data_IF_747462136755
#
_entry.id   IF_747462136755
#
_cell.length_a   1.000
_cell.length_b   1.000
_cell.length_c   1.000
_cell.angle_alpha   90.00
_cell.angle_beta   90.00
_cell.angle_gamma   90.00
#
_symmetry.space_group_name_H-M   'P 1'
#
loop_
_entity.id
_entity.type
_entity.pdbx_description
1 polymer ?
#
# COMPACT_ATOMS: atom_id res chain seq x y z
N UNK A 1 49.22 -5.60 -25.68
CA UNK A 1 48.73 -4.12 -25.21
C UNK A 1 47.75 -4.06 -24.15
N UNK A 2 48.44 -3.91 -23.28
CA UNK A 2 48.33 -3.63 -21.66
C UNK A 2 46.66 -3.49 -21.66
N UNK A 3 45.07 -3.90 -21.34
CA UNK A 3 44.29 -3.27 -21.12
C UNK A 3 44.64 -2.71 -19.68
N UNK A 4 43.92 -1.23 -20.51
CA UNK A 4 43.91 0.04 -19.10
C UNK A 4 42.85 -0.48 -18.54
N UNK A 5 43.54 -0.07 -16.86
CA UNK A 5 43.24 -0.61 -15.88
C UNK A 5 41.81 0.80 -15.50
N UNK A 6 40.48 -0.52 -15.52
CA UNK A 6 39.19 0.20 -16.16
C UNK A 6 39.12 0.57 -14.62
N UNK A 7 38.84 2.16 -14.06
CA UNK A 7 38.67 2.99 -13.33
C UNK A 7 37.93 2.71 -12.55
N UNK A 8 37.78 2.22 -11.25
CA UNK A 8 36.93 1.67 -11.12
C UNK A 8 35.20 2.36 -10.42
N UNK A 9 34.43 1.73 -11.06
CA UNK A 9 33.22 2.03 -11.25
C UNK A 9 32.14 2.39 -10.25
N UNK A 10 32.90 2.17 -9.14
CA UNK A 10 32.09 2.11 -7.77
C UNK A 10 32.60 3.74 -6.87
N UNK A 11 33.77 4.27 -7.51
CA UNK A 11 34.38 5.30 -6.86
C UNK A 11 33.47 6.64 -7.39
N UNK A 12 32.88 6.08 -8.25
CA UNK A 12 32.11 7.47 -8.93
C UNK A 12 30.48 7.30 -8.70
N UNK A 13 30.30 6.60 -7.37
CA UNK A 13 28.75 6.99 -7.12
C UNK A 13 28.56 7.30 -5.73
N UNK A 14 27.54 7.75 -5.72
CA UNK A 14 27.60 8.68 -4.37
C UNK A 14 25.84 8.29 -3.57
N UNK A 15 25.78 8.43 -2.44
CA UNK A 15 24.98 7.72 -1.70
C UNK A 15 24.04 8.82 -1.53
N UNK A 16 22.31 8.70 -2.07
CA UNK A 16 20.98 9.64 -1.23
C UNK A 16 20.33 8.77 -0.58
N UNK A 17 20.04 9.63 0.21
CA UNK A 17 18.80 9.59 1.40
C UNK A 17 17.33 9.76 0.72
N UNK A 18 16.80 8.32 1.38
CA UNK A 18 15.38 8.31 -0.01
C UNK A 18 14.28 8.71 1.47
N UNK A 19 13.25 9.73 1.41
CA UNK A 19 12.50 10.16 2.58
C UNK A 19 11.24 9.91 2.02
N UNK A 20 10.42 9.54 3.16
CA UNK A 20 9.19 9.24 2.95
C UNK A 20 8.76 10.48 2.35
N UNK A 21 7.09 10.34 1.63
CA UNK A 21 6.48 11.35 1.68
C UNK A 21 5.87 12.13 2.66
N UNK A 22 5.41 13.45 2.67
CA UNK A 22 4.56 13.99 3.93
C UNK A 22 3.61 13.26 5.17
N UNK A 23 2.90 12.59 3.73
CA UNK A 23 2.00 11.44 4.81
C UNK A 23 2.30 10.85 5.75
N UNK A 24 3.50 10.41 5.43
CA UNK A 24 4.41 9.37 6.56
C UNK A 24 5.20 10.16 7.40
N UNK A 25 5.21 11.16 7.66
CA UNK A 25 6.36 12.19 8.43
C UNK A 25 7.87 12.52 8.09
N UNK A 26 8.18 12.26 6.56
CA UNK A 26 9.53 12.34 5.82
C UNK A 26 10.58 11.45 6.58
N UNK A 27 9.91 10.40 7.17
CA UNK A 27 11.41 9.69 7.41
C UNK A 27 12.08 8.96 6.72
N UNK A 28 13.44 9.05 7.10
CA UNK A 28 14.41 8.30 6.04
C UNK A 28 14.06 6.97 5.62
N UNK A 29 13.64 6.54 4.90
CA UNK A 29 13.23 4.85 4.55
C UNK A 29 14.90 4.17 4.34
N UNK A 30 15.45 4.65 3.91
CA UNK A 30 16.31 3.88 3.14
C UNK A 30 18.04 4.64 2.08
N UNK A 31 18.57 4.23 1.69
CA UNK A 31 19.65 4.46 1.07
C UNK A 31 19.87 4.10 -1.14
N UNK A 32 19.97 4.65 -1.39
CA UNK A 32 20.14 4.52 -2.96
C UNK A 32 21.67 5.05 -3.63
N UNK A 33 22.11 4.70 -4.08
CA UNK A 33 23.55 4.97 -4.64
C UNK A 33 23.38 4.58 -6.02
N UNK A 34 24.01 5.96 -6.42
CA UNK A 34 23.67 6.36 -8.06
C UNK A 34 25.44 7.54 -8.63
N UNK A 35 25.35 6.82 -9.93
CA UNK A 35 26.54 7.97 -10.43
C UNK A 35 26.10 9.44 -10.94
N UNK A 36 24.78 9.04 -11.09
CA UNK A 36 24.08 10.04 -11.89
C UNK A 36 22.14 10.59 -11.28
N UNK A 37 21.91 11.85 -10.48
CA UNK A 37 20.70 11.90 -10.11
C UNK A 37 19.33 11.74 -11.02
N UNK A 38 19.99 11.63 -12.08
CA UNK A 38 18.88 10.98 -13.70
C UNK A 38 18.59 9.58 -13.32
N UNK A 39 19.33 8.70 -12.71
CA UNK A 39 19.41 7.30 -12.69
C UNK A 39 18.62 6.44 -11.61
N UNK A 40 18.07 7.66 -10.58
CA UNK A 40 17.58 7.50 -9.12
C UNK A 40 16.04 7.57 -9.55
N UNK A 41 15.41 8.41 -10.86
CA UNK A 41 14.20 8.90 -10.82
C UNK A 41 13.50 7.39 -11.22
N UNK A 42 12.43 7.05 -11.25
CA UNK A 42 11.83 5.85 -12.01
C UNK A 42 11.97 4.99 -10.63
N UNK A 43 12.74 4.53 -9.71
CA UNK A 43 13.05 3.08 -9.14
C UNK A 43 12.36 3.05 -8.34
N UNK A 44 12.24 1.91 -7.45
CA UNK A 44 10.98 1.41 -6.79
C UNK A 44 11.53 0.72 -5.35
N UNK A 45 11.00 1.33 -4.67
CA UNK A 45 11.46 1.03 -3.13
C UNK A 45 10.29 0.37 -2.58
N UNK A 46 10.72 -1.04 -2.14
CA UNK A 46 9.51 -1.63 -0.89
C UNK A 46 10.19 -0.78 0.63
N UNK A 47 9.26 -0.85 1.17
CA UNK A 47 9.20 -0.94 2.53
C UNK A 47 8.24 -1.56 3.35
N UNK A 48 8.18 -1.94 5.25
CA UNK A 48 7.30 -2.36 5.79
C UNK A 48 6.50 -0.65 6.37
N UNK A 49 5.34 -1.10 6.93
CA UNK A 49 4.78 0.30 7.72
C UNK A 49 5.98 0.03 8.90
N UNK A 50 5.32 -1.29 9.65
CA UNK A 50 6.38 -1.54 11.11
C UNK A 50 7.96 -0.85 11.03
N UNK A 51 8.73 -0.79 10.00
CA UNK A 51 10.13 0.22 9.49
C UNK A 51 9.71 1.60 9.52
N UNK A 52 8.39 1.88 9.63
CA UNK A 52 8.09 3.63 9.44
C UNK A 52 7.52 3.80 10.28
N UNK A 53 7.03 3.15 11.60
CA UNK A 53 5.88 3.79 12.28
C UNK A 53 6.79 3.14 13.93
N UNK A 54 7.54 2.46 13.80
CA UNK A 54 8.21 1.68 14.60
C UNK A 54 7.22 1.16 15.47
N UNK A 55 6.24 0.30 14.27
CA UNK A 55 5.63 -0.32 14.98
C UNK A 55 5.27 -2.17 14.38
N UNK A 56 5.84 -3.42 14.94
CA UNK A 56 6.20 -4.29 14.68
C UNK A 56 4.56 -4.83 14.35
N UNK A 57 3.96 -5.00 14.71
CA UNK A 57 1.98 -5.33 14.21
C UNK A 57 1.86 -5.40 13.23
N UNK A 58 2.32 -4.44 12.62
CA UNK A 58 2.09 -3.63 11.07
C UNK A 58 2.85 -3.96 10.25
N UNK A 59 4.03 -4.88 10.43
CA UNK A 59 5.03 -5.56 9.75
C UNK A 59 4.64 -6.11 8.56
N UNK A 60 3.45 -6.59 8.36
CA UNK A 60 2.43 -7.54 7.35
C UNK A 60 2.17 -6.24 6.22
N UNK A 61 2.50 -5.14 6.57
CA UNK A 61 2.10 -4.13 5.34
C UNK A 61 3.33 -3.74 4.74
N UNK A 62 3.15 -4.38 3.44
CA UNK A 62 4.47 -3.50 2.46
C UNK A 62 3.43 -2.29 1.69
N UNK A 63 4.58 -1.07 1.81
CA UNK A 63 4.48 -0.12 0.93
C UNK A 63 5.76 0.31 0.05
N UNK A 64 5.20 0.29 -1.01
CA UNK A 64 5.84 0.91 -2.21
C UNK A 64 5.54 2.47 -2.44
N UNK A 65 7.08 2.70 -2.84
CA UNK A 65 7.63 4.00 -3.29
C UNK A 65 8.10 4.29 -4.55
N UNK A 66 7.70 5.14 -5.51
CA UNK A 66 8.82 5.77 -6.54
C UNK A 66 9.31 6.53 -6.15
N UNK A 67 10.57 6.74 -6.72
CA UNK A 67 11.66 7.77 -6.22
C UNK A 67 11.36 8.93 -7.52
N UNK A 68 11.26 10.00 -7.51
CA UNK A 68 10.88 11.23 -8.06
C UNK A 68 11.65 11.88 -8.74
N UNK A 69 12.19 12.94 -7.42
CA UNK A 69 13.18 13.78 -7.52
C UNK A 69 13.99 13.94 -6.41
N UNK A 70 15.28 13.73 -6.90
CA UNK A 70 16.54 14.64 -6.14
C UNK A 70 17.06 15.68 -5.64
N UNK A 71 16.47 15.85 -4.54
CA UNK A 71 16.67 17.52 -3.90
C UNK A 71 17.82 17.44 -2.59
N UNK A 72 18.97 18.48 -3.15
CA UNK A 72 20.25 18.54 -1.99
C UNK A 72 20.65 17.00 -1.41
N UNK A 73 20.81 16.29 -2.52
CA UNK A 73 21.41 14.48 -1.93
C UNK A 73 19.86 13.63 -1.47
N UNK A 74 19.09 14.18 -1.05
CA UNK A 74 17.71 13.67 -0.58
C UNK A 74 16.53 13.38 -1.84
N UNK A 75 16.17 12.27 -1.80
CA UNK A 75 15.33 11.65 -2.69
C UNK A 75 13.94 11.66 -2.12
N UNK A 76 13.01 12.76 -2.74
CA UNK A 76 11.59 12.91 -2.41
C UNK A 76 10.85 11.22 -3.16
N UNK A 77 10.26 10.52 -2.87
CA UNK A 77 8.85 9.76 -2.66
C UNK A 77 7.70 9.79 -3.57
N UNK A 78 7.40 9.20 -4.17
CA UNK A 78 5.49 8.88 -4.54
C UNK A 78 5.21 7.58 -3.97
N UNK A 79 3.92 7.90 -3.38
CA UNK A 79 2.81 6.92 -3.23
C UNK A 79 2.72 5.77 -4.62
N UNK A 80 3.17 4.82 -4.75
CA UNK A 80 2.48 3.68 -6.02
C UNK A 80 1.25 3.02 -5.20
N UNK A 81 1.43 2.36 -4.29
CA UNK A 81 0.38 1.10 -3.63
C UNK A 81 1.21 0.92 -2.09
N UNK A 82 0.31 -0.20 -2.04
CA UNK A 82 0.44 -1.24 -0.93
C UNK A 82 0.05 -2.37 -1.05
N UNK A 83 0.52 -3.33 -0.27
CA UNK A 83 0.51 -4.67 -0.35
C UNK A 83 0.16 -5.48 0.99
N UNK A 84 -0.45 -6.18 1.36
CA UNK A 84 -0.29 -7.46 2.66
C UNK A 84 0.71 -8.42 2.03
N UNK A 85 1.28 -8.82 3.00
CA UNK A 85 2.21 -10.05 3.14
C UNK A 85 1.51 -11.25 2.38
N UNK A 86 2.01 -12.21 1.57
CA UNK A 86 1.56 -13.17 1.34
C UNK A 86 1.31 -14.28 2.91
N UNK A 87 2.10 -14.26 3.67
CA UNK A 87 2.30 -15.52 4.72
C UNK A 87 0.88 -15.16 5.71
N UNK A 88 0.89 -13.48 5.93
CA UNK A 88 -0.16 -12.93 6.48
C UNK A 88 -1.90 -13.05 5.43
N UNK A 89 -2.14 -13.01 4.98
CA UNK A 89 -3.29 -13.14 3.77
C UNK A 89 -3.93 -14.49 3.60
N UNK A 90 -2.47 -15.81 3.91
CA UNK A 90 -2.34 -17.19 4.10
C UNK A 90 -3.01 -17.55 5.42
N UNK A 91 -2.26 -16.84 6.71
CA UNK A 91 -2.46 -17.11 7.77
C UNK A 91 -4.41 -16.83 8.41
N UNK A 92 -5.00 -16.05 7.93
CA UNK A 92 -6.27 -15.58 7.81
C UNK A 92 -7.51 -16.23 7.57
N UNK A 93 -6.97 -16.90 5.91
CA UNK A 93 -7.81 -17.22 5.68
C UNK A 93 -8.02 -19.40 5.97
N UNK A 94 -8.86 -19.72 6.48
CA UNK A 94 -9.39 -20.63 7.30
C UNK A 94 -10.01 -21.96 6.53
N UNK A 95 -10.38 -23.05 6.76
CA UNK A 95 -10.89 -23.95 5.98
C UNK A 95 -12.51 -23.56 6.65
N UNK A 96 -13.58 -23.75 6.04
CA UNK A 96 -15.06 -23.50 6.46
C UNK A 96 -15.25 -22.23 6.71
N UNK A 97 -14.15 -21.44 6.77
CA UNK A 97 -14.28 -19.45 6.04
C UNK A 97 -15.13 -19.28 4.56
N UNK A 98 -15.42 -18.51 4.55
CA UNK A 98 -15.64 -17.60 3.05
C UNK A 98 -14.70 -16.88 2.95
N UNK A 99 -13.89 -16.33 1.83
CA UNK A 99 -13.46 -15.34 1.86
C UNK A 99 -13.61 -14.75 0.30
N UNK A 100 -14.48 -13.35 0.66
CA UNK A 100 -15.10 -12.47 -0.01
C UNK A 100 -14.28 -11.38 -1.05
N UNK A 101 -13.70 -11.56 -2.02
CA UNK A 101 -13.03 -10.11 -2.39
C UNK A 101 -13.55 -9.18 -3.17
N UNK A 102 -13.59 -7.98 -3.10
CA UNK A 102 -14.22 -6.75 -3.90
C UNK A 102 -12.92 -6.53 -4.18
N UNK A 103 -13.22 -5.75 -5.73
CA UNK A 103 -12.22 -4.59 -6.23
C UNK A 103 -12.83 -3.79 -7.15
N UNK A 104 -12.46 -2.71 -6.59
CA UNK A 104 -12.84 -1.36 -6.92
C UNK A 104 -12.16 -0.66 -7.56
N UNK A 105 -12.21 0.57 -8.42
CA UNK A 105 -11.54 1.53 -9.01
C UNK A 105 -12.54 2.65 -8.26
N UNK A 106 -11.66 3.51 -7.63
CA UNK A 106 -12.31 4.74 -6.48
C UNK A 106 -11.27 6.33 -7.23
N UNK A 107 -11.90 6.84 -7.37
CA UNK A 107 -11.60 8.84 -7.50
C UNK A 107 -11.68 9.20 -5.97
N UNK A 108 -10.21 9.60 -5.82
CA UNK A 108 -10.49 10.61 -4.52
C UNK A 108 -10.60 12.18 -4.83
N UNK A 109 -11.09 12.98 -3.90
CA UNK A 109 -11.04 14.01 -3.90
C UNK A 109 -10.30 14.72 -5.03
N UNK A 110 -9.03 14.74 -5.04
CA UNK A 110 -8.26 15.30 -5.78
C UNK A 110 -7.77 14.39 -7.40
N UNK A 111 -8.76 14.09 -7.47
CA UNK A 111 -8.93 13.12 -9.03
C UNK A 111 -7.77 12.68 -9.12
N UNK A 112 -7.37 12.08 -8.55
CA UNK A 112 -6.36 10.85 -8.45
C UNK A 112 -7.18 9.65 -8.22
N UNK A 113 -6.76 8.72 -9.60
CA UNK A 113 -7.44 7.17 -9.31
C UNK A 113 -6.80 5.78 -8.74
N UNK A 114 -7.52 5.28 -7.98
CA UNK A 114 -6.71 4.11 -7.45
C UNK A 114 -7.66 3.01 -7.46
N UNK A 115 -6.95 1.79 -7.55
CA UNK A 115 -7.48 0.37 -7.44
C UNK A 115 -7.52 0.16 -6.00
N UNK A 116 -9.00 -0.71 -5.35
CA UNK A 116 -8.12 -0.76 -4.30
C UNK A 116 -9.12 -2.47 -4.17
N UNK A 117 -8.35 -3.11 -3.65
CA UNK A 117 -8.74 -4.67 -3.48
C UNK A 117 -8.90 -4.78 -1.70
N UNK A 118 -9.99 -4.82 -1.57
CA UNK A 118 -10.24 -5.42 -0.12
C UNK A 118 -10.76 -6.80 0.19
N UNK A 119 -10.69 -7.29 1.18
CA UNK A 119 -10.71 -8.97 1.83
C UNK A 119 -11.72 -8.75 2.92
N UNK A 120 -12.95 -9.44 2.73
CA UNK A 120 -13.76 -9.75 4.33
C UNK A 120 -13.34 -11.13 4.03
N UNK A 121 -13.21 -11.71 5.37
CA UNK A 121 -13.49 -12.93 5.66
C UNK A 121 -14.07 -13.46 7.11
N UNK A 122 -15.44 -14.28 6.54
CA UNK A 122 -16.04 -15.00 7.42
C UNK A 122 -15.77 -15.70 8.55
N UNK A 123 -16.81 -15.74 9.67
CA UNK A 123 -16.35 -16.91 10.29
C UNK A 123 -16.74 -18.63 9.80
N UNK A 124 -17.91 -18.42 8.98
CA UNK A 124 -18.54 -20.26 8.70
C UNK A 124 -18.85 -19.45 6.95
N UNK A 125 -19.30 -20.75 6.27
CA UNK A 125 -19.82 -20.57 5.36
C UNK A 125 -20.64 -19.89 4.82
N UNK A 126 -20.59 -19.10 3.77
CA UNK A 126 -21.90 -17.93 3.72
C UNK A 126 -22.63 -18.70 2.32
N UNK A 127 -23.66 -18.15 1.90
CA UNK A 127 -24.93 -18.52 0.79
C UNK A 127 -24.38 -17.28 0.01
N UNK A 128 -24.30 -17.40 -1.55
CA UNK A 128 -23.94 -16.90 -2.87
C UNK A 128 -24.49 -16.00 -2.69
N UNK A 129 -25.56 -15.43 -2.25
CA UNK A 129 -26.62 -14.13 -2.22
C UNK A 129 -26.11 -13.36 -1.49
N UNK A 130 -25.86 -13.47 -0.46
CA UNK A 130 -25.14 -12.76 1.17
C UNK A 130 -23.51 -12.38 0.41
N UNK A 131 -22.79 -13.29 -0.19
CA UNK A 131 -21.78 -13.01 -0.83
C UNK A 131 -21.62 -11.70 -2.02
N UNK A 132 -22.96 -11.72 -2.56
CA UNK A 132 -23.11 -10.80 -3.50
C UNK A 132 -23.27 -9.27 -2.66
N UNK A 133 -24.06 -9.56 -2.05
CA UNK A 133 -24.47 -8.64 -1.12
C UNK A 133 -23.54 -7.74 -0.13
N UNK A 134 -22.60 -8.56 0.74
CA UNK A 134 -21.21 -7.53 1.39
C UNK A 134 -20.26 -7.19 0.03
N UNK A 135 -20.42 -7.63 -1.16
CA UNK A 135 -19.62 -7.09 -2.02
C UNK A 135 -20.09 -5.80 -2.50
N UNK A 136 -21.09 -5.42 -2.63
CA UNK A 136 -21.93 -3.94 -2.95
C UNK A 136 -21.85 -3.42 -2.06
N UNK A 137 -21.62 -3.41 -0.91
CA UNK A 137 -21.75 -2.56 0.15
C UNK A 137 -20.65 -2.62 0.80
N UNK A 138 -19.68 -3.40 0.46
CA UNK A 138 -18.27 -3.11 0.30
C UNK A 138 -17.66 -1.92 -0.87
N UNK A 139 -18.13 -2.46 -1.78
CA UNK A 139 -17.81 -1.21 -2.62
C UNK A 139 -18.72 0.45 -2.75
N UNK A 140 -19.73 -0.01 -2.24
CA UNK A 140 -20.57 1.58 -1.95
C UNK A 140 -20.18 2.05 -0.60
N UNK A 141 -18.93 1.52 0.56
CA UNK A 141 -18.17 2.35 1.30
C UNK A 141 -17.48 2.80 1.15
N UNK A 142 -16.67 2.02 0.58
CA UNK A 142 -14.98 2.64 -0.18
C UNK A 142 -15.71 3.31 -1.51
N UNK A 143 -16.46 3.43 -2.28
CA UNK A 143 -16.52 4.52 -2.80
C UNK A 143 -16.86 6.15 -2.60
N UNK A 144 -17.74 5.98 -1.43
CA UNK A 144 -18.32 7.01 -0.49
C UNK A 144 -17.18 7.65 0.29
N UNK A 145 -16.38 6.87 1.21
CA UNK A 145 -15.34 7.41 1.91
C UNK A 145 -14.07 8.01 0.87
N UNK A 146 -14.10 7.06 -0.03
CA UNK A 146 -12.87 7.65 -1.12
C UNK A 146 -13.19 9.53 -1.97
N UNK A 147 -14.86 9.94 -1.81
CA UNK A 147 -15.17 10.80 -2.40
C UNK A 147 -14.77 12.18 -1.31
N UNK A 148 -14.85 11.55 -0.34
CA UNK A 148 -14.71 12.61 0.92
C UNK A 148 -13.25 13.15 0.98
N UNK A 149 -12.85 12.07 1.05
CA UNK A 149 -10.94 12.43 1.30
C UNK A 149 -10.23 12.32 0.58
N UNK A 150 -9.12 13.69 0.90
CA UNK A 150 -7.91 13.74 -0.22
C UNK A 150 -6.67 12.22 -0.33
N UNK A 151 -5.94 12.54 -0.79
CA UNK A 151 -5.41 11.50 -1.88
C UNK A 151 -4.26 10.72 -0.30
N UNK A 152 -4.00 12.18 0.31
CA UNK A 152 -2.64 11.76 1.38
C UNK A 152 -3.51 10.72 3.04
N UNK A 153 -4.79 11.89 3.04
CA UNK A 153 -5.48 11.06 4.00
C UNK A 153 -5.77 9.52 3.77
N UNK A 154 -6.57 10.29 2.53
CA UNK A 154 -6.80 8.11 2.07
C UNK A 154 -6.05 7.05 2.68
N UNK A 155 -4.53 7.31 1.76
CA UNK A 155 -3.16 6.67 2.09
C UNK A 155 -3.23 6.06 3.39
N UNK A 156 -3.05 7.53 4.72
CA UNK A 156 -3.15 7.22 5.70
C UNK A 156 -4.24 5.91 6.22
N UNK A 157 -5.19 6.83 5.75
CA UNK A 157 -6.91 5.63 6.67
C UNK A 157 -6.10 4.40 5.74
N UNK A 158 -6.04 4.03 4.84
CA UNK A 158 -6.21 2.46 3.93
C UNK A 158 -5.15 2.01 4.87
N UNK A 159 -3.64 2.42 5.08
CA UNK A 159 -2.81 1.70 5.84
C UNK A 159 -3.40 1.26 7.41
N UNK A 160 -3.73 2.08 7.96
CA UNK A 160 -3.80 2.56 9.63
C UNK A 160 -5.15 1.39 9.58
N UNK A 161 -6.02 1.07 8.25
CA UNK A 161 -6.68 0.18 8.63
C UNK A 161 -8.36 0.89 8.85
N UNK A 162 -8.67 2.53 9.35
CA UNK A 162 -9.97 3.02 9.62
C UNK A 162 -10.76 2.67 8.46
N UNK A 163 -10.58 2.42 7.53
CA UNK A 163 -11.20 2.11 6.30
C UNK A 163 -11.90 0.56 6.43
N UNK A 164 -11.11 -0.38 6.66
CA UNK A 164 -11.06 -1.80 7.42
C UNK A 164 -12.31 -1.75 8.17
N UNK A 165 -12.13 -1.03 8.99
CA UNK A 165 -13.06 -1.03 10.05
C UNK A 165 -14.64 -0.46 10.17
N UNK A 166 -14.55 0.74 9.35
CA UNK A 166 -15.80 1.34 8.59
C UNK A 166 -16.51 0.02 7.66
N UNK A 167 -15.84 -0.82 7.07
CA UNK A 167 -16.55 -1.83 6.33
C UNK A 167 -16.99 -2.69 6.75
N UNK A 168 -16.10 -3.25 7.98
CA UNK A 168 -15.99 -4.29 9.10
C UNK A 168 -17.57 -3.78 10.14
N UNK A 169 -17.99 -2.73 10.05
CA UNK A 169 -19.00 -2.00 10.68
C UNK A 169 -20.49 -2.13 10.06
N UNK A 170 -20.56 -2.10 8.38
CA UNK A 170 -21.27 -2.49 7.31
C UNK A 170 -21.56 -3.91 7.53
N UNK A 171 -20.89 -4.45 7.08
CA UNK A 171 -21.17 -5.85 6.80
C UNK A 171 -21.16 -6.81 8.15
N UNK A 172 -21.04 -6.51 9.16
CA UNK A 172 -21.21 -7.39 10.59
C UNK A 172 -22.74 -7.82 10.44
N UNK A 173 -23.45 -6.90 10.31
CA UNK A 173 -25.40 -6.44 10.04
C UNK A 173 -25.71 -7.65 9.03
N UNK A 174 -25.40 -8.12 8.52
CA UNK A 174 -25.22 -8.96 6.77
C UNK A 174 -25.15 -10.23 7.72
N UNK A 175 -23.67 -10.42 8.01
CA UNK A 175 -23.40 -11.79 8.54
C UNK A 175 -22.23 -11.72 9.39
N UNK A 176 -21.32 -12.75 10.25
CA UNK A 176 -20.51 -12.71 11.11
C UNK A 176 -19.47 -13.09 10.49
N UNK A 177 -18.34 -11.54 10.17
CA UNK A 177 -17.23 -11.65 9.85
C UNK A 177 -16.25 -11.44 10.92
N UNK A 178 -15.03 -12.06 10.27
CA UNK A 178 -13.79 -12.64 11.27
C UNK A 178 -12.98 -11.59 11.42
N UNK A 179 -12.89 -11.02 10.51
CA UNK A 179 -11.75 -9.51 9.65
C UNK A 179 -11.63 -9.00 8.45
N UNK A 180 -11.93 -7.92 8.33
CA UNK A 180 -11.88 -6.76 7.00
C UNK A 180 -10.68 -6.37 6.50
N UNK A 181 -9.71 -6.60 5.54
CA UNK A 181 -8.64 -6.03 5.50
C UNK A 181 -8.60 -4.91 3.88
N UNK A 182 -7.44 -4.10 3.94
CA UNK A 182 -7.77 -3.94 2.37
C UNK A 182 -5.99 -4.50 1.95
N UNK A 183 -6.75 -5.73 0.90
CA UNK A 183 -5.19 -6.71 0.90
C UNK A 183 -4.13 -5.40 -0.08
N UNK A 184 -4.64 -4.94 -1.20
CA UNK A 184 -4.00 -4.36 -2.19
C UNK A 184 -4.41 -2.93 -2.55
N UNK A 185 -3.51 -2.05 -2.08
CA UNK A 185 -3.79 -0.47 -3.30
C UNK A 185 -3.15 -0.35 -4.29
N UNK A 186 -3.12 0.25 -5.74
CA UNK A 186 -2.26 0.74 -7.15
C UNK A 186 -2.93 1.92 -6.96
N UNK A 187 -2.31 2.82 -6.95
CA UNK A 187 -2.64 4.03 -8.13
C UNK A 187 -2.61 3.82 -9.42
N UNK A 188 -3.57 4.01 -10.09
CA UNK A 188 -3.47 4.00 -11.50
C UNK A 188 -2.90 5.39 -12.43
N UNK A 189 -3.82 6.59 -12.17
CA UNK A 189 -3.14 7.55 -12.05
C UNK A 189 -3.10 9.03 -11.48
#
# INVERSE_FOLDING_TARGET
MAKAKGRDTWRLKEWHDIMAPSMFGSTKIGETMATEPKQIKGRILETTLGDLTDDFSKSHVKLRFKLKEVQDGQVSTGYIGHNLSREYVRSQVRRWATKVDCITDVTSKDGRKLRIKAIAISLRRIRHSQIKSIRSEMEKTLKDRCRELEFDQLVQELVLGKLASDIYNVIKEICPIRRVEVQKSRVIK
#
